data_IF_502587633822
#
_entry.id   IF_502587633822
#
_cell.length_a   1.000
_cell.length_b   1.000
_cell.length_c   1.000
_cell.angle_alpha   90.00
_cell.angle_beta   90.00
_cell.angle_gamma   90.00
#
_symmetry.space_group_name_H-M   'P 1'
#
loop_
_entity.id
_entity.type
_entity.pdbx_description
1 polymer ?
#
# COMPACT_ATOMS: atom_id res chain seq x y z
N UNK A 1 -22.85 -7.32 2.15
CA UNK A 1 -21.44 -6.42 2.19
C UNK A 1 -20.75 -6.35 3.09
N UNK A 2 -19.62 -5.73 3.14
CA UNK A 2 -18.44 -5.45 4.29
C UNK A 2 -19.07 -3.74 4.63
N UNK A 3 -18.45 -3.66 5.93
CA UNK A 3 -18.73 -2.14 6.39
C UNK A 3 -17.60 -1.51 6.75
N UNK A 4 -16.75 -0.95 7.25
CA UNK A 4 -16.03 -0.15 7.83
C UNK A 4 -16.23 0.98 8.36
N UNK A 5 -15.40 1.42 9.31
CA UNK A 5 -15.65 2.96 9.79
C UNK A 5 -14.62 3.02 11.01
N UNK A 6 -14.11 4.38 10.66
CA UNK A 6 -13.31 5.01 11.26
C UNK A 6 -13.71 6.56 12.19
N UNK A 7 -12.86 7.00 12.90
CA UNK A 7 -13.25 8.33 13.56
C UNK A 7 -12.07 8.93 13.86
N UNK A 8 -11.56 10.26 13.43
CA UNK A 8 -10.72 11.16 13.71
C UNK A 8 -11.14 12.38 14.33
N UNK A 9 -10.19 12.75 15.31
CA UNK A 9 -10.02 14.01 16.18
C UNK A 9 -9.34 14.42 16.25
N UNK A 10 -9.40 16.02 15.54
CA UNK A 10 -8.14 16.73 16.23
C UNK A 10 -7.66 17.20 17.66
N UNK A 11 -6.43 17.14 17.54
CA UNK A 11 -5.81 17.17 19.26
C UNK A 11 -5.39 18.64 19.32
N UNK A 12 -4.76 19.27 18.20
CA UNK A 12 -4.52 20.12 17.87
C UNK A 12 -4.13 20.88 16.79
N UNK A 13 -3.07 21.63 16.25
CA UNK A 13 -2.91 22.33 14.81
C UNK A 13 -1.63 21.81 14.42
N UNK A 14 -1.12 20.72 15.33
CA UNK A 14 0.14 19.95 14.97
C UNK A 14 -0.07 18.32 15.05
N UNK A 15 -1.61 17.91 14.95
CA UNK A 15 -2.05 16.39 15.07
C UNK A 15 -2.99 16.07 15.47
N UNK A 16 -3.72 14.96 14.52
CA UNK A 16 -5.15 14.33 15.01
C UNK A 16 -4.54 12.68 14.82
N UNK A 17 -5.59 12.33 15.62
CA UNK A 17 -5.99 11.30 16.01
C UNK A 17 -6.71 10.37 15.40
N UNK A 18 -6.68 9.37 14.57
CA UNK A 18 -7.68 7.91 14.15
C UNK A 18 -7.81 7.31 14.21
N UNK A 19 -9.02 6.60 14.91
CA UNK A 19 -9.17 5.25 15.71
C UNK A 19 -10.31 4.46 14.93
N UNK A 20 -10.05 3.00 15.26
CA UNK A 20 -11.03 2.46 14.82
C UNK A 20 -10.63 0.55 15.47
N UNK A 21 -11.63 0.29 15.86
CA UNK A 21 -11.95 -1.23 16.93
C UNK A 21 -10.89 -0.62 18.06
N UNK A 22 -9.72 -1.21 18.19
CA UNK A 22 -8.98 -0.64 19.30
C UNK A 22 -7.59 -0.48 18.76
N UNK A 23 -7.53 0.03 17.43
CA UNK A 23 -6.89 0.60 16.95
C UNK A 23 -6.59 2.55 16.76
N UNK A 24 -5.18 2.80 16.81
CA UNK A 24 -5.10 4.32 16.49
C UNK A 24 -3.82 4.18 16.17
N UNK A 25 -3.98 5.71 15.33
CA UNK A 25 -2.47 6.15 14.37
C UNK A 25 -2.77 7.61 14.76
N UNK A 26 -1.31 8.20 14.60
CA UNK A 26 -1.32 9.95 15.17
C UNK A 26 -1.41 10.05 13.28
N UNK A 27 -2.20 11.14 13.21
CA UNK A 27 -1.88 11.87 11.77
C UNK A 27 -1.43 13.04 11.53
N UNK A 28 -0.46 13.51 10.58
CA UNK A 28 0.09 14.72 10.35
C UNK A 28 -0.79 15.60 9.81
N UNK A 29 -1.46 16.63 10.51
CA UNK A 29 -2.55 17.46 9.81
C UNK A 29 -2.04 18.50 10.46
N UNK A 30 -0.80 19.18 10.62
CA UNK A 30 -0.03 20.06 11.16
C UNK A 30 0.43 20.80 9.31
N UNK A 31 0.23 22.08 9.50
CA UNK A 31 -0.09 22.74 7.89
C UNK A 31 1.74 23.14 7.79
N UNK A 32 2.31 23.20 8.53
CA UNK A 32 4.17 22.46 8.03
C UNK A 32 4.63 21.80 7.87
N UNK A 33 3.85 20.62 8.43
CA UNK A 33 4.09 18.55 8.24
C UNK A 33 4.58 18.42 9.51
N UNK A 34 4.67 17.57 9.68
CA UNK A 34 5.82 16.57 10.90
C UNK A 34 6.47 15.26 10.23
N UNK A 35 7.25 15.62 10.78
CA UNK A 35 8.09 14.03 10.33
C UNK A 35 7.81 12.97 10.98
N UNK A 36 7.09 12.91 12.07
CA UNK A 36 6.85 11.76 12.78
C UNK A 36 4.97 11.59 12.36
N UNK A 37 4.24 11.35 11.93
CA UNK A 37 3.26 11.04 11.61
C UNK A 37 3.03 11.16 10.14
N UNK A 38 2.22 10.11 9.58
CA UNK A 38 1.77 10.41 8.10
C UNK A 38 0.75 11.14 7.97
N UNK A 39 1.06 11.67 6.68
CA UNK A 39 0.29 13.04 6.36
C UNK A 39 -1.17 12.25 4.92
N UNK A 40 -2.08 12.86 4.97
CA UNK A 40 -3.49 12.53 4.19
C UNK A 40 -2.91 11.52 3.21
N UNK A 41 -1.71 12.22 2.07
CA UNK A 41 -1.44 11.22 0.93
C UNK A 41 -0.51 10.15 1.50
N UNK A 42 0.53 10.30 2.67
CA UNK A 42 0.90 9.03 3.01
C UNK A 42 0.19 8.25 3.18
N UNK A 43 -0.54 8.21 3.90
CA UNK A 43 -1.56 7.62 4.84
C UNK A 43 -2.23 6.81 3.38
N UNK A 44 -2.84 7.30 2.25
CA UNK A 44 -3.63 6.97 1.52
C UNK A 44 -2.62 5.98 0.66
N UNK A 45 -1.66 6.19 0.40
CA UNK A 45 -0.38 5.10 -0.04
C UNK A 45 -0.50 4.12 0.70
N UNK A 46 0.02 4.50 2.19
CA UNK A 46 0.04 3.24 2.82
C UNK A 46 -1.12 2.07 3.11
N UNK A 47 -2.46 2.64 2.54
CA UNK A 47 -3.75 1.55 2.78
C UNK A 47 -3.61 0.68 1.76
N UNK A 48 -3.05 1.30 0.35
CA UNK A 48 -2.62 0.78 -1.33
C UNK A 48 -1.94 -0.29 -0.55
N UNK A 49 -0.27 -0.17 0.18
CA UNK A 49 0.38 -1.51 0.70
C UNK A 49 -0.35 -2.13 1.26
N UNK A 50 -0.85 -1.92 2.59
CA UNK A 50 -1.61 -2.95 3.53
C UNK A 50 -2.44 -3.71 2.65
N UNK A 51 -2.94 -3.16 1.24
CA UNK A 51 -3.92 -4.07 0.80
C UNK A 51 -3.86 -5.21 0.21
N UNK A 52 -1.96 -4.86 -0.61
CA UNK A 52 -1.22 -5.38 -1.57
C UNK A 52 -0.91 -6.64 -0.57
N UNK A 53 -0.23 -5.99 0.48
CA UNK A 53 0.61 -7.37 1.29
C UNK A 53 -0.88 -8.27 2.03
N UNK A 54 -1.55 -8.24 2.37
CA UNK A 54 -2.76 -8.71 3.11
C UNK A 54 -3.66 -10.01 1.85
N UNK A 55 -3.34 -9.01 -0.09
CA UNK A 55 -4.01 -9.86 -0.73
C UNK A 55 -2.84 -10.80 -0.87
N UNK A 56 -1.40 -10.52 -1.19
CA UNK A 56 -0.61 -11.54 -1.37
C UNK A 56 -1.07 -12.58 0.03
N UNK A 57 -1.43 -12.55 1.52
CA UNK A 57 -1.36 -13.09 2.14
C UNK A 57 -2.80 -14.44 1.88
N UNK A 58 -3.92 -13.55 1.17
CA UNK A 58 -4.94 -14.14 0.65
C UNK A 58 -4.67 -15.32 -0.58
N UNK A 59 -3.66 -14.59 -1.01
CA UNK A 59 -3.57 -15.35 -2.85
C UNK A 59 -2.04 -16.52 -2.56
N UNK A 60 -1.31 -16.42 -1.94
CA UNK A 60 -0.34 -17.20 -1.77
C UNK A 60 -0.60 -18.55 -1.52
N UNK A 61 -2.08 -18.90 -0.05
CA UNK A 61 -2.44 -20.30 -0.23
C UNK A 61 -2.99 -20.87 -0.99
N UNK A 62 -3.94 -20.53 -1.81
CA UNK A 62 -4.98 -20.41 -3.30
C UNK A 62 -3.63 -21.02 -4.06
N UNK A 63 -2.54 -19.98 -4.13
CA UNK A 63 -1.42 -20.26 -5.19
C UNK A 63 -0.28 -22.14 -4.91
N UNK A 64 -0.40 -22.04 -3.76
CA UNK A 64 0.38 -22.76 -2.80
C UNK A 64 1.73 -22.64 -3.33
N UNK A 65 1.74 -21.25 -3.33
CA UNK A 65 3.44 -20.27 -3.29
C UNK A 65 4.00 -20.36 -2.16
N UNK A 66 5.35 -20.34 -2.53
CA UNK A 66 6.55 -20.28 -0.94
C UNK A 66 6.63 -18.67 -1.08
N UNK A 67 5.92 -18.25 0.19
CA UNK A 67 6.38 -16.81 0.66
C UNK A 67 6.94 -16.90 1.74
N UNK A 68 8.20 -16.09 2.21
CA UNK A 68 9.18 -16.08 3.30
C UNK A 68 9.07 -14.59 3.62
N UNK A 69 8.35 -13.57 2.61
CA UNK A 69 8.08 -12.17 3.14
C UNK A 69 7.96 -11.41 1.73
N UNK A 70 7.71 -10.08 2.01
CA UNK A 70 7.32 -8.90 1.29
C UNK A 70 7.41 -7.44 1.67
N UNK A 71 7.61 -6.62 1.11
CA UNK A 71 8.07 -5.32 0.98
C UNK A 71 7.18 -5.12 -0.11
N UNK A 72 6.21 -3.34 0.09
CA UNK A 72 5.67 -2.87 -1.08
C UNK A 72 6.33 -1.55 -1.03
N UNK A 73 6.52 -0.92 -2.26
CA UNK A 73 7.26 0.44 -2.06
C UNK A 73 6.20 1.33 -2.91
N UNK A 74 5.75 2.53 -2.58
CA UNK A 74 4.81 2.97 -3.92
C UNK A 74 5.52 4.63 -3.57
N UNK A 75 5.17 4.98 -4.59
CA UNK A 75 5.60 6.83 -5.04
C UNK A 75 4.03 7.64 -5.99
N UNK A 76 3.96 8.18 -5.29
CA UNK A 76 2.37 9.27 -5.99
C UNK A 76 3.01 10.69 -6.08
N UNK A 77 2.33 10.78 -7.12
CA UNK A 77 2.51 11.96 -8.05
C UNK A 77 1.05 12.86 -8.07
N UNK A 78 0.99 14.15 -7.07
CA UNK A 78 0.03 15.18 -6.91
C UNK A 78 0.14 16.09 -8.52
N UNK A 79 -0.84 16.52 -9.08
CA UNK A 79 -0.86 18.07 -9.35
C UNK A 79 -1.40 18.68 -8.67
N UNK A 80 -1.10 19.93 -9.26
CA UNK A 80 -1.08 21.25 -8.40
C UNK A 80 -3.24 21.83 -8.81
N UNK A 81 -3.14 21.93 -9.24
CA UNK A 81 -4.83 22.38 -10.25
C UNK A 81 -5.85 21.50 -10.98
N UNK A 82 -6.43 21.02 -10.24
CA UNK A 82 -7.38 21.00 -8.83
C UNK A 82 -5.85 20.14 -8.17
N UNK A 83 -5.97 19.87 -6.91
CA UNK A 83 -5.01 19.31 -6.02
C UNK A 83 -5.22 17.89 -6.07
N UNK A 84 -5.08 16.95 -6.85
CA UNK A 84 -5.04 15.76 -6.94
C UNK A 84 -4.30 14.79 -7.53
N UNK A 85 -3.87 13.42 -6.95
CA UNK A 85 -3.19 12.17 -7.30
C UNK A 85 -3.10 12.02 -8.57
N UNK A 86 -2.32 11.99 -9.72
CA UNK A 86 -2.43 11.66 -11.14
C UNK A 86 -2.22 10.32 -10.91
N UNK A 87 -0.78 10.05 -10.41
CA UNK A 87 -0.15 8.58 -10.68
C UNK A 87 0.44 7.64 -9.59
N UNK A 88 0.25 6.69 -9.53
CA UNK A 88 0.92 5.77 -8.03
C UNK A 88 1.86 4.74 -8.41
N UNK A 89 3.07 4.42 -8.35
CA UNK A 89 3.82 3.37 -8.79
C UNK A 89 3.95 2.80 -7.61
N UNK A 90 3.71 1.26 -7.96
CA UNK A 90 4.39 0.37 -6.81
C UNK A 90 5.79 -0.56 -7.32
N UNK A 91 6.56 -1.02 -6.20
CA UNK A 91 7.34 -2.16 -6.38
C UNK A 91 6.99 -3.26 -5.32
N UNK A 92 6.27 -4.50 -5.52
CA UNK A 92 6.31 -5.69 -4.90
C UNK A 92 7.39 -6.52 -4.38
N UNK A 93 7.81 -6.57 -3.74
CA UNK A 93 9.68 -7.18 -3.23
C UNK A 93 9.28 -8.46 -2.95
N UNK A 94 9.40 -9.32 -3.14
CA UNK A 94 8.72 -10.97 -2.33
C UNK A 94 10.00 -11.21 -2.31
N UNK A 95 10.00 -12.09 -0.84
CA UNK A 95 11.44 -12.78 -0.94
C UNK A 95 10.75 -14.38 -0.71
N UNK A 96 11.15 -14.81 -2.03
CA UNK A 96 10.90 -16.43 -2.44
C UNK A 96 11.77 -17.12 -3.10
N UNK A 97 11.43 -18.04 -3.63
CA UNK A 97 12.73 -18.94 -4.64
C UNK A 97 11.42 -19.48 -5.75
N UNK A 98 10.31 -18.95 -5.97
CA UNK A 98 9.59 -19.09 -6.84
C UNK A 98 9.84 -17.97 -8.49
N UNK A 99 9.61 -18.81 -9.36
CA UNK A 99 10.04 -18.60 -10.18
C UNK A 99 8.95 -17.27 -11.06
N UNK A 100 9.75 -16.23 -12.38
CA UNK A 100 9.05 -15.05 -12.51
C UNK A 100 7.34 -15.27 -12.83
N UNK A 101 7.44 -16.55 -13.72
CA UNK A 101 6.11 -17.01 -13.89
C UNK A 101 4.71 -16.80 -12.99
N UNK A 102 5.55 -17.76 -11.80
CA UNK A 102 4.06 -17.64 -10.87
C UNK A 102 4.47 -16.44 -10.36
N UNK A 103 5.43 -15.37 -9.87
CA UNK A 103 5.27 -13.93 -9.56
C UNK A 103 4.30 -13.17 -10.18
N UNK A 104 4.44 -13.17 -11.35
CA UNK A 104 3.12 -12.95 -12.18
C UNK A 104 1.73 -13.18 -12.19
N UNK A 105 2.11 -14.49 -11.71
CA UNK A 105 0.39 -15.04 -11.40
C UNK A 105 -0.19 -14.20 -10.13
N UNK A 106 0.79 -14.35 -9.34
CA UNK A 106 0.72 -13.35 -7.54
C UNK A 106 0.25 -12.22 -7.72
N UNK A 107 1.26 -11.48 -8.92
CA UNK A 107 0.90 -10.15 -9.02
C UNK A 107 -0.53 -10.05 -9.73
N UNK A 108 -0.61 -10.43 -10.77
CA UNK A 108 -2.49 -10.63 -11.06
C UNK A 108 -3.63 -10.54 -10.18
N UNK A 109 -3.04 -12.05 -9.34
CA UNK A 109 -4.53 -11.80 -8.61
C UNK A 109 -4.44 -11.14 -7.50
N UNK A 110 -3.24 -10.57 -6.93
CA UNK A 110 -3.12 -9.36 -5.90
C UNK A 110 -3.95 -7.96 -6.75
N UNK A 111 -4.17 -8.19 -8.15
CA UNK A 111 -4.53 -6.50 -8.53
C UNK A 111 -5.74 -6.84 -8.61
N UNK A 112 -6.30 -7.84 -8.94
CA UNK A 112 -7.50 -8.51 -9.64
C UNK A 112 -8.63 -8.53 -8.69
N UNK A 113 -8.34 -8.60 -6.64
CA UNK A 113 -8.98 -9.02 -5.63
C UNK A 113 -8.94 -7.82 -4.65
N UNK A 114 -7.84 -6.94 -5.39
CA UNK A 114 -7.65 -5.76 -3.91
C UNK A 114 -8.80 -4.92 -3.92
N UNK A 115 -9.27 -4.33 -2.64
CA UNK A 115 -10.51 -3.82 -2.92
C UNK A 115 -10.09 -2.17 -3.22
N UNK A 116 -8.96 -2.22 -2.32
CA UNK A 116 -8.27 -0.27 -2.78
C UNK A 116 -7.87 -0.20 -3.71
N UNK A 117 -6.95 -1.71 -4.45
CA UNK A 117 -6.40 -1.39 -5.62
C UNK A 117 -7.57 -1.30 -7.24
N UNK A 118 -8.47 -1.61 -6.68
CA UNK A 118 -9.67 -1.45 -7.39
C UNK A 118 -10.74 -0.45 -7.43
N UNK A 119 -10.60 0.30 -5.96
CA UNK A 119 -11.30 1.59 -6.03
C UNK A 119 -10.56 2.92 -6.62
N UNK A 120 -9.23 2.56 -6.31
CA UNK A 120 -8.06 3.73 -6.56
C UNK A 120 -7.99 3.73 -7.91
N UNK A 121 -8.02 2.37 -8.82
CA UNK A 121 -7.65 2.21 -10.05
C UNK A 121 -8.67 2.82 -11.07
N UNK A 122 -9.98 3.53 -10.63
CA UNK A 122 -11.00 4.18 -11.19
C UNK A 122 -10.80 5.49 -11.46
N UNK A 123 -9.58 6.48 -10.24
CA UNK A 123 -9.51 7.26 -10.20
C UNK A 123 -8.19 7.97 -10.74
N UNK A 124 -7.09 7.22 -10.34
CA UNK A 124 -5.41 7.21 -10.42
C UNK A 124 -5.10 6.02 -11.27
N UNK A 125 -4.17 6.47 -11.86
CA UNK A 125 -3.47 5.60 -12.48
C UNK A 125 -2.24 4.93 -12.31
N UNK A 126 -2.49 3.58 -11.89
CA UNK A 126 -2.04 2.68 -10.48
C UNK A 126 -1.13 1.92 -11.39
N UNK A 127 0.40 1.66 -11.32
CA UNK A 127 1.09 0.60 -12.17
C UNK A 127 2.14 0.62 -11.48
N UNK A 128 2.82 -0.71 -11.24
CA UNK A 128 3.89 -1.07 -10.91
C UNK A 128 4.33 -2.70 -11.29
N UNK A 129 4.89 -3.16 -10.59
CA UNK A 129 6.24 -4.53 -11.06
C UNK A 129 5.92 -5.22 -9.57
N UNK A 130 6.18 -6.63 -9.70
CA UNK A 130 6.46 -7.52 -8.84
C UNK A 130 7.87 -7.97 -8.56
N UNK A 131 8.76 -8.29 -8.02
CA UNK A 131 9.73 -9.00 -8.09
C UNK A 131 10.38 -9.76 -6.63
N UNK A 132 11.79 -10.85 -7.30
CA UNK A 132 11.90 -11.52 -6.41
C UNK A 132 13.07 -10.31 -5.53
N UNK A 133 13.08 -10.58 -3.76
CA UNK A 133 13.94 -10.08 -2.96
C UNK A 133 15.34 -10.59 -4.03
N UNK A 134 16.52 -9.61 -3.57
CA UNK A 134 17.59 -10.18 -4.60
C UNK A 134 18.58 -10.42 -3.38
N UNK A 135 19.11 -11.85 -3.96
CA UNK A 135 20.34 -12.90 -2.78
C UNK A 135 21.33 -11.14 -2.63
N UNK A 136 21.73 -11.27 -0.90
CA UNK A 136 22.57 -10.48 -0.92
C UNK A 136 24.12 -10.38 -1.14
N UNK A 137 24.86 -11.40 -1.89
CA UNK A 137 25.51 -11.84 -2.43
C UNK A 137 25.80 -11.39 -4.11
N UNK A 138 24.05 -11.02 -4.28
CA UNK A 138 24.04 -10.12 -6.08
C UNK A 138 23.59 -9.09 -6.08
N UNK A 139 23.00 -8.22 -4.87
CA UNK A 139 23.04 -6.88 -4.54
C UNK A 139 23.87 -5.59 -4.93
N UNK A 140 24.93 -6.17 -6.02
CA UNK A 140 25.85 -4.72 -5.74
C UNK A 140 25.26 -4.10 -6.79
#
# INVERSE_FOLDING_TARGET
>A
MLEYSVKARRIDDHGSLATTKQAEVMLDTDMSGRDDAFNPAELFLASIAACMIKGIERVTPMLDFNLRGVEVKLHGIRQDSPPKMVSINYEIIVDTDEDDRRLDLLHKNVRKFGTISNTVADAVQLEGMIMRTRDPATSK
#
